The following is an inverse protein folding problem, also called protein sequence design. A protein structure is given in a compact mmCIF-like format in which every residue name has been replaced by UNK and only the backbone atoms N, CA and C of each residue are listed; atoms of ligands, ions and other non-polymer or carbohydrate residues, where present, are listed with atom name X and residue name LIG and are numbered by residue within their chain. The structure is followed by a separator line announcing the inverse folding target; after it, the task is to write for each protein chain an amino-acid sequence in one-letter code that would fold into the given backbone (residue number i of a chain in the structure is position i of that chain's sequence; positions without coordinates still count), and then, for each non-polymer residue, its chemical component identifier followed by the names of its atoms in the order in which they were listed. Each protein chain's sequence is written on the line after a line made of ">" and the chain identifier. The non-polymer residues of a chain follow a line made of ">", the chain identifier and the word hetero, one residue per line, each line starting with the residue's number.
data_IF_604161219091
#
_entry.id   IF_604161219091
#
_cell.length_a   1.000
_cell.length_b   1.000
_cell.length_c   1.000
_cell.angle_alpha   90.00
_cell.angle_beta   90.00
_cell.angle_gamma   90.00
#
_symmetry.space_group_name_H-M   'P 1'
#
loop_
_entity.id
_entity.type
_entity.pdbx_description
1 polymer ?
#
# COMPACT_ATOMS: atom_id res chain seq x y z
N UNK A 1 -1.45 -17.52 13.41
CA UNK A 1 -1.46 -17.74 12.00
C UNK A 1 -0.92 -16.53 10.98
N UNK A 2 0.15 -16.52 10.21
CA UNK A 2 0.76 -15.38 9.26
C UNK A 2 -0.42 -14.87 8.49
N UNK A 3 -1.06 -13.77 8.35
CA UNK A 3 -1.70 -13.67 6.69
C UNK A 3 -1.06 -12.88 5.88
N UNK A 4 0.09 -12.45 6.11
CA UNK A 4 0.65 -11.79 5.27
C UNK A 4 2.68 -11.79 5.49
N UNK A 5 3.09 -11.88 4.74
CA UNK A 5 4.77 -11.68 4.56
C UNK A 5 5.30 -10.62 3.76
N UNK A 6 5.55 -9.06 4.25
CA UNK A 6 6.29 -8.27 3.23
C UNK A 6 8.11 -8.68 2.64
N UNK A 7 8.18 -8.52 1.37
CA UNK A 7 8.75 -7.58 0.75
C UNK A 7 9.48 -6.78 0.22
N UNK A 8 10.77 -6.46 -0.46
CA UNK A 8 10.93 -4.75 -1.03
C UNK A 8 9.98 -4.76 -2.23
N UNK A 9 9.54 -5.72 -2.89
CA UNK A 9 8.66 -5.73 -3.98
C UNK A 9 7.50 -5.82 -3.61
N UNK A 10 6.83 -5.97 -2.27
CA UNK A 10 5.64 -6.19 -2.38
C UNK A 10 5.14 -7.14 -1.20
N UNK A 11 4.33 -7.94 -1.32
CA UNK A 11 4.32 -9.18 -0.03
C UNK A 11 3.29 -10.32 -0.66
N UNK A 12 3.03 -11.58 0.48
CA UNK A 12 2.81 -12.72 -0.11
C UNK A 12 1.75 -12.70 1.12
N UNK A 13 0.35 -12.85 0.23
CA UNK A 13 -0.42 -13.02 1.37
C UNK A 13 -0.85 -15.35 1.40
N UNK A 14 -1.29 -15.26 2.20
CA UNK A 14 -1.60 -16.51 2.54
C UNK A 14 -3.60 -17.12 2.94
N UNK A 15 -3.65 -18.32 2.13
CA UNK A 15 -4.56 -18.85 2.00
C UNK A 15 -4.46 -20.02 2.43
N UNK A 16 -4.96 -20.81 3.15
CA UNK A 16 -4.67 -22.29 3.58
C UNK A 16 -3.93 -22.62 3.46
N UNK A 17 -2.49 -21.45 3.89
CA UNK A 17 -0.95 -22.06 3.39
C UNK A 17 -0.33 -21.79 1.94
N UNK A 18 -1.30 -21.34 1.02
CA UNK A 18 -0.84 -21.30 0.25
C UNK A 18 -0.79 -19.85 -0.17
N UNK A 19 0.40 -19.32 -0.89
CA UNK A 19 1.01 -18.29 -0.85
C UNK A 19 0.46 -17.37 -2.40
N UNK A 20 0.36 -16.64 -2.07
CA UNK A 20 -0.19 -15.45 -3.50
C UNK A 20 0.41 -14.16 -3.25
N UNK A 21 1.14 -13.88 -4.28
CA UNK A 21 1.97 -13.06 -5.09
C UNK A 21 1.58 -11.58 -4.95
N UNK A 22 1.72 -10.54 -4.39
CA UNK A 22 1.59 -9.32 -4.63
C UNK A 22 2.36 -7.98 -4.91
N UNK A 23 2.57 -7.60 -6.54
CA UNK A 23 3.78 -6.57 -6.57
C UNK A 23 3.49 -4.88 -6.22
N UNK A 24 3.99 -4.58 -6.04
CA UNK A 24 4.03 -2.55 -5.90
C UNK A 24 4.92 -2.35 -7.17
N UNK A 25 4.36 -1.50 -7.78
CA UNK A 25 5.00 -0.50 -8.92
C UNK A 25 4.96 0.86 -8.31
N UNK A 26 5.98 1.27 -7.83
CA UNK A 26 6.14 2.35 -7.40
C UNK A 26 7.79 3.18 -8.02
N UNK A 27 6.65 4.82 -7.98
CA UNK A 27 6.97 5.95 -8.48
C UNK A 27 8.91 5.97 -7.74
N UNK A 28 9.30 7.10 -8.33
CA UNK A 28 10.41 7.65 -7.83
C UNK A 28 10.77 7.61 -6.87
N UNK A 29 9.63 7.91 -5.57
CA UNK A 29 9.96 8.80 -4.23
C UNK A 29 9.45 7.34 -3.24
N UNK A 30 9.13 5.87 -3.81
CA UNK A 30 8.68 5.44 -3.72
C UNK A 30 7.09 5.14 -3.30
N UNK A 31 6.47 5.82 -3.84
CA UNK A 31 5.15 5.76 -3.62
C UNK A 31 4.52 4.46 -4.34
N UNK A 32 3.85 3.82 -3.83
CA UNK A 32 3.03 2.58 -4.64
C UNK A 32 1.90 2.66 -4.98
N UNK A 33 2.37 3.27 -6.57
CA UNK A 33 0.98 3.40 -7.65
C UNK A 33 0.43 2.60 -8.02
N UNK A 34 0.63 1.20 -7.89
CA UNK A 34 -0.40 0.10 -8.50
C UNK A 34 0.24 -1.06 -7.46
N UNK A 35 -0.75 -2.12 -7.44
CA UNK A 35 -0.62 -3.22 -6.81
C UNK A 35 -1.03 -3.93 -7.71
N UNK A 36 -0.62 -5.08 -7.98
CA UNK A 36 -1.09 -6.38 -8.77
C UNK A 36 -0.45 -7.16 -8.26
N UNK A 37 -1.36 -8.67 -8.73
CA UNK A 37 -1.14 -9.66 -8.88
C UNK A 37 -0.26 -10.35 -9.72
N UNK A 38 0.38 -11.30 -9.04
CA UNK A 38 1.62 -12.79 -10.36
C UNK A 38 0.88 -12.56 -11.57
N UNK A 39 -0.04 -12.54 -12.10
CA UNK A 39 -0.77 -12.25 -13.56
C UNK A 39 -0.90 -11.32 -13.61
N UNK A 40 -0.44 -9.84 -13.63
CA UNK A 40 -0.56 -8.43 -13.61
C UNK A 40 -2.04 -8.06 -13.61
N UNK A 41 -2.95 -8.34 -13.38
CA UNK A 41 -4.18 -8.16 -12.80
C UNK A 41 -4.04 -6.64 -11.39
N UNK A 42 -4.94 -5.57 -12.09
CA UNK A 42 -4.44 -5.03 -10.98
C UNK A 42 -5.36 -4.96 -9.87
N UNK A 43 -4.84 -5.07 -8.68
CA UNK A 43 -5.87 -4.91 -7.70
C UNK A 43 -5.63 -3.58 -6.64
N UNK A 44 -4.87 -2.59 -6.82
CA UNK A 44 -5.11 -1.24 -6.17
C UNK A 44 -4.39 -0.25 -7.14
N UNK A 45 -4.99 1.14 -7.08
CA UNK A 45 -4.63 1.98 -7.61
C UNK A 45 -4.26 3.12 -7.13
N UNK A 46 -3.18 4.04 -7.05
CA UNK A 46 -2.90 5.04 -6.15
C UNK A 46 -2.73 6.33 -6.43
N UNK A 47 -3.54 7.55 -6.64
CA UNK A 47 -3.23 8.91 -6.93
C UNK A 47 -2.65 9.47 -5.91
N UNK A 48 -1.71 10.53 -5.86
CA UNK A 48 -0.85 10.95 -4.64
C UNK A 48 -1.43 12.55 -4.93
N UNK A 49 -1.79 13.33 -3.88
CA UNK A 49 -1.26 14.70 -4.46
C UNK A 49 0.26 15.07 -4.09
N UNK A 50 0.74 16.04 -4.17
CA UNK A 50 2.28 16.19 -3.92
C UNK A 50 2.69 15.90 -2.62
N UNK A 51 2.01 16.00 -1.88
CA UNK A 51 2.03 16.16 -0.36
C UNK A 51 1.37 14.32 0.34
N UNK A 52 1.04 13.84 -0.59
CA UNK A 52 0.72 12.20 0.20
C UNK A 52 -0.46 11.98 0.37
N UNK A 53 -1.66 12.78 0.29
CA UNK A 53 -3.30 12.63 0.39
C UNK A 53 -3.65 11.94 -0.91
N UNK A 54 -4.07 11.11 -0.99
CA UNK A 54 -4.70 10.09 -1.73
C UNK A 54 -5.74 10.95 -2.62
N UNK A 55 -5.67 10.35 -3.59
CA UNK A 55 -6.97 11.69 -4.70
C UNK A 55 -7.84 10.51 -4.75
N UNK A 56 -9.51 11.22 -4.40
CA UNK A 56 -10.44 10.42 -5.23
C UNK A 56 -10.93 9.54 -5.78
N UNK A 57 -10.16 9.74 -6.90
CA UNK A 57 -10.25 8.93 -8.44
C UNK A 57 -9.22 7.44 -8.31
N UNK A 58 -8.22 7.20 -6.80
CA UNK A 58 -7.73 6.21 -6.19
C UNK A 58 -8.71 5.28 -5.97
N UNK A 59 -8.40 3.71 -6.73
CA UNK A 59 -9.23 2.69 -6.41
C UNK A 59 -8.99 1.35 -5.95
N UNK A 60 -9.70 0.97 -5.08
CA UNK A 60 -9.12 -0.21 -3.72
C UNK A 60 -8.42 0.49 -2.61
N UNK A 61 -7.94 1.51 -2.34
CA UNK A 61 -6.95 2.15 -1.35
C UNK A 61 -6.73 1.59 0.24
N UNK A 62 -8.27 0.34 0.26
CA UNK A 62 -7.98 -0.41 1.29
C UNK A 62 -7.35 -1.74 1.86
N UNK A 63 -6.96 -2.04 0.43
CA UNK A 63 -6.37 -3.86 0.61
C UNK A 63 -4.67 -3.69 0.74
N UNK A 64 -4.10 -2.57 0.44
CA UNK A 64 -2.66 -3.08 1.17
C UNK A 64 -2.41 -1.56 1.55
N UNK A 65 -2.14 -1.44 2.94
CA UNK A 65 -1.81 0.10 3.85
C UNK A 65 -0.51 0.95 3.67
N UNK A 66 0.77 0.09 2.81
CA UNK A 66 2.09 1.09 2.44
C UNK A 66 1.14 1.56 0.92
N UNK A 67 1.58 3.29 1.19
CA UNK A 67 1.23 3.84 0.02
C UNK A 67 2.15 5.18 -0.17
N UNK A 68 1.83 6.39 0.33
CA UNK A 68 3.00 7.38 0.12
C UNK A 68 4.32 7.41 1.22
N UNK A 69 5.17 7.19 -0.19
CA UNK A 69 6.90 7.11 0.32
C UNK A 69 7.23 5.59 1.05
N UNK A 70 6.44 4.50 0.95
CA UNK A 70 6.79 3.42 1.11
C UNK A 70 5.89 3.18 3.21
N UNK A 71 5.45 4.23 3.45
CA UNK A 71 4.87 4.32 4.77
C UNK A 71 3.30 3.72 5.03
N UNK A 72 3.04 3.02 5.76
CA UNK A 72 2.15 2.54 6.12
C UNK A 72 0.82 3.39 6.21
N UNK A 73 -0.17 3.52 5.93
CA UNK A 73 -1.25 4.44 5.85
C UNK A 73 -1.98 4.11 7.37
N UNK A 74 -2.35 4.47 8.26
CA UNK A 74 -3.82 4.28 9.24
C UNK A 74 -4.95 5.27 9.13
N UNK A 75 -5.29 4.77 8.85
CA UNK A 75 -6.87 5.51 8.93
C UNK A 75 -7.76 5.64 10.13
N UNK A 76 -7.01 5.34 11.44
CA UNK A 76 -7.59 4.89 12.69
C UNK A 76 -8.23 6.55 12.98
N UNK A 77 -10.05 6.89 13.55
CA UNK A 77 -10.45 7.88 13.72
C UNK A 77 -10.66 8.78 12.62
N UNK A 78 -10.82 8.42 11.17
CA UNK A 78 -11.31 8.98 10.11
C UNK A 78 -9.94 10.12 9.65
N UNK A 79 -8.86 10.29 10.72
CA UNK A 79 -7.11 10.75 10.10
C UNK A 79 -6.46 9.54 9.06
N UNK A 80 -6.09 10.12 8.11
CA UNK A 80 -5.01 9.57 7.28
C UNK A 80 -3.60 10.02 7.87
N UNK A 81 -3.45 8.78 8.34
CA UNK A 81 -1.97 9.15 9.29
C UNK A 81 -0.72 8.02 8.51
N UNK A 82 0.72 8.80 8.24
CA UNK A 82 1.38 7.61 7.27
C UNK A 82 2.51 7.37 8.89
N UNK A 83 3.00 6.03 8.84
CA UNK A 83 3.76 5.82 9.94
C UNK A 83 5.16 5.93 9.95
N UNK A 84 5.95 7.21 10.49
CA UNK A 84 7.56 7.11 9.69
C UNK A 84 8.58 6.29 11.27
N UNK A 85 7.63 5.56 11.59
CA UNK A 85 8.36 5.14 13.17
C UNK A 85 8.36 5.71 14.06
N UNK A 86 9.13 7.16 14.44
CA UNK A 86 9.57 7.77 15.34
C UNK A 86 7.97 9.07 14.98
N UNK A 87 7.54 9.33 13.98
CA UNK A 87 6.81 10.68 13.77
C UNK A 87 5.22 9.87 13.27
N UNK A 88 4.64 10.22 13.06
CA UNK A 88 3.31 10.35 12.69
C UNK A 88 3.02 11.73 11.36
N UNK A 89 2.87 11.81 10.29
CA UNK A 89 2.35 12.20 9.18
C UNK A 89 1.15 12.63 8.49
N UNK A 90 0.74 13.68 8.63
CA UNK A 90 -0.55 14.03 8.41
C UNK A 90 -0.68 14.61 6.86
N UNK A 91 -1.14 14.17 5.68
CA UNK A 91 -0.79 14.78 4.18
C UNK A 91 -1.77 15.73 3.92
#
# INVERSE_FOLDING_TARGET
>A
MLSRLLFDGGYVSFRDSVPTYHYYIRDYLGNNRVVADAHGNVEDVNHYNPYGALMGDSRNTGRQPYKYIGKELDRTHGLDWYAHGARHYAP
#
